data_IF_848466117952
#
_entry.id   IF_848466117952
#
_cell.length_a   1.000
_cell.length_b   1.000
_cell.length_c   1.000
_cell.angle_alpha   90.00
_cell.angle_beta   90.00
_cell.angle_gamma   90.00
#
_symmetry.space_group_name_H-M   'P 1'
#
loop_
_entity.id
_entity.type
_entity.pdbx_description
1 polymer ?
#
# COMPACT_ATOMS: atom_id res chain seq x y z
N UNK A 1 -6.82 -16.84 13.63
CA UNK A 1 -7.31 -16.07 12.35
C UNK A 1 -6.60 -14.78 12.50
N UNK A 2 -4.94 -15.41 11.75
CA UNK A 2 -3.99 -14.09 11.45
C UNK A 2 -4.11 -12.65 11.31
N UNK A 3 -3.53 -11.55 12.04
CA UNK A 3 -4.32 -10.11 11.97
C UNK A 3 -3.69 -9.82 10.48
N UNK A 4 -2.47 -10.19 10.25
CA UNK A 4 -1.89 -10.25 8.83
C UNK A 4 -3.09 -10.14 7.39
N UNK A 5 -3.81 -11.31 7.61
CA UNK A 5 -4.93 -11.33 6.09
C UNK A 5 -5.79 -9.74 6.19
N UNK A 6 -6.25 -8.96 7.41
CA UNK A 6 -6.85 -8.07 7.62
C UNK A 6 -6.27 -7.05 6.46
N UNK A 7 -5.12 -6.80 7.14
CA UNK A 7 -4.13 -5.90 6.28
C UNK A 7 -3.90 -5.96 5.07
N UNK A 8 -3.63 -7.25 4.70
CA UNK A 8 -3.88 -7.27 3.11
C UNK A 8 -5.28 -7.31 2.52
N UNK A 9 -6.04 -7.84 3.20
CA UNK A 9 -7.69 -7.46 2.57
C UNK A 9 -7.65 -5.61 2.26
N UNK A 10 -7.40 -5.06 3.36
CA UNK A 10 -7.82 -3.64 3.80
C UNK A 10 -6.79 -3.09 2.49
N UNK A 11 -5.22 -3.36 2.27
CA UNK A 11 -4.70 -3.18 0.95
C UNK A 11 -5.07 -3.51 -0.32
N UNK A 12 -5.72 -4.64 -0.58
CA UNK A 12 -6.14 -5.01 -1.80
C UNK A 12 -7.46 -4.17 -2.19
N UNK A 13 -8.28 -4.09 -1.07
CA UNK A 13 -9.24 -3.11 -1.56
C UNK A 13 -8.94 -1.55 -1.76
N UNK A 14 -8.33 -1.06 -1.21
CA UNK A 14 -7.58 0.03 -1.09
C UNK A 14 -7.16 0.26 -2.58
N UNK A 15 -6.46 -0.40 -3.04
CA UNK A 15 -5.69 -0.90 -4.46
C UNK A 15 -6.91 -1.15 -4.86
N UNK A 16 -7.72 -1.80 -5.28
CA UNK A 16 -8.90 -2.25 -6.45
C UNK A 16 -9.65 -0.67 -6.25
N UNK A 17 -10.28 0.07 -5.56
CA UNK A 17 -10.58 1.14 -5.43
C UNK A 17 -10.05 2.30 -6.25
N UNK A 18 -8.88 2.19 -5.86
CA UNK A 18 -8.11 3.55 -6.41
C UNK A 18 -7.36 3.49 -7.91
N UNK A 19 -7.43 1.91 -8.05
CA UNK A 19 -6.78 1.71 -9.50
C UNK A 19 -7.19 2.44 -10.19
N UNK A 20 -8.41 2.36 -10.53
CA UNK A 20 -8.90 3.09 -11.40
C UNK A 20 -9.09 4.72 -11.46
N UNK A 21 -8.48 5.30 -10.74
CA UNK A 21 -8.54 6.72 -10.57
C UNK A 21 -7.40 7.66 -10.98
N UNK A 22 -6.79 7.10 -11.63
CA UNK A 22 -5.37 7.54 -12.57
C UNK A 22 -4.31 7.48 -11.46
N UNK A 23 -3.31 8.69 -11.38
CA UNK A 23 -2.11 8.51 -10.76
C UNK A 23 -3.03 8.97 -9.00
N UNK A 24 -2.39 8.35 -8.15
CA UNK A 24 -2.54 8.92 -6.56
C UNK A 24 -1.72 8.11 -5.84
N UNK A 25 -1.98 8.40 -4.62
CA UNK A 25 -0.74 8.20 -3.59
C UNK A 25 -0.76 6.25 -3.17
N UNK A 26 -1.82 5.84 -3.89
CA UNK A 26 -1.80 4.63 -2.57
C UNK A 26 -1.65 3.94 -3.88
N UNK A 27 -1.49 3.94 -5.61
CA UNK A 27 -0.90 3.20 -6.51
C UNK A 27 1.24 3.48 -6.25
N UNK A 28 1.47 4.85 -6.15
CA UNK A 28 2.40 5.22 -6.51
C UNK A 28 3.19 4.42 -5.16
N UNK A 29 2.61 4.53 -3.98
CA UNK A 29 2.98 3.58 -2.55
C UNK A 29 3.74 2.34 -3.01
N UNK A 30 2.21 1.98 -3.11
CA UNK A 30 2.09 0.46 -3.35
C UNK A 30 3.15 -0.34 -4.83
N UNK A 31 3.30 0.52 -5.39
CA UNK A 31 4.45 0.29 -6.41
C UNK A 31 6.25 0.57 -5.60
N UNK A 32 6.47 1.81 -5.25
CA UNK A 32 7.51 1.87 -4.39
C UNK A 32 8.24 0.90 -3.53
N UNK A 33 7.09 0.25 -2.68
CA UNK A 33 6.83 -0.88 -1.86
C UNK A 33 7.17 -2.09 -2.63
N UNK A 34 6.41 -2.40 -3.67
CA UNK A 34 6.91 -3.68 -4.86
C UNK A 34 8.16 -3.37 -4.76
N UNK A 35 8.73 -2.37 -5.78
CA UNK A 35 10.47 -2.60 -6.02
C UNK A 35 11.07 -2.78 -5.40
N UNK A 36 11.03 -2.11 -3.92
CA UNK A 36 11.70 -2.09 -2.65
C UNK A 36 11.62 -3.67 -2.65
N UNK A 37 10.97 -4.51 -2.15
CA UNK A 37 10.98 -5.56 -1.76
C UNK A 37 11.31 -6.97 -2.80
N UNK A 38 10.88 -6.76 -3.74
CA UNK A 38 11.35 -7.57 -5.25
C UNK A 38 12.88 -6.82 -5.10
N UNK A 39 13.37 -5.94 -4.87
CA UNK A 39 14.57 -5.64 -5.08
C UNK A 39 15.65 -6.23 -3.71
N UNK A 40 14.96 -6.15 -2.58
CA UNK A 40 15.38 -6.84 -1.49
C UNK A 40 15.47 -8.51 -1.67
N UNK A 41 15.00 -9.00 -2.13
CA UNK A 41 14.43 -10.50 -2.39
C UNK A 41 15.91 -10.95 -3.36
N UNK A 42 15.66 -10.10 -4.89
CA UNK A 42 16.93 -10.43 -5.09
C UNK A 42 18.57 -10.62 -4.72
N UNK A 43 18.93 -10.50 -3.58
CA UNK A 43 19.92 -9.84 -3.06
C UNK A 43 20.15 -10.91 -2.09
N UNK A 44 19.01 -11.12 -1.34
CA UNK A 44 19.05 -11.71 0.14
C UNK A 44 18.41 -13.10 -0.06
N UNK A 45 19.24 -14.66 -0.38
CA UNK A 45 18.79 -15.78 -0.48
C UNK A 45 17.93 -16.01 0.89
N UNK A 46 16.80 -16.95 0.42
CA UNK A 46 16.02 -17.10 2.03
C UNK A 46 15.06 -16.17 1.97
N UNK A 47 14.65 -15.02 1.25
CA UNK A 47 13.81 -13.69 1.40
C UNK A 47 12.27 -14.57 1.13
N UNK A 48 11.96 -14.17 2.58
CA UNK A 48 10.16 -14.51 2.59
C UNK A 48 9.46 -14.28 1.42
N UNK A 49 8.95 -13.80 0.37
CA UNK A 49 8.01 -13.55 -0.47
C UNK A 49 6.92 -13.07 -0.16
N UNK A 50 5.97 -13.41 0.90
CA UNK A 50 5.23 -13.39 1.50
C UNK A 50 5.59 -11.83 2.04
N UNK A 51 6.49 -11.45 2.80
CA UNK A 51 6.54 -9.76 2.94
C UNK A 51 6.46 -8.91 2.26
N UNK A 52 7.03 -9.21 0.47
CA UNK A 52 6.76 -8.55 -0.23
C UNK A 52 5.03 -8.06 -0.44
N UNK A 53 4.53 -9.44 -0.37
CA UNK A 53 3.13 -8.49 -0.05
C UNK A 53 2.76 -8.02 1.15
N UNK A 54 2.81 -7.99 2.24
CA UNK A 54 2.63 -7.71 3.07
C UNK A 54 3.23 -5.79 3.13
N UNK A 55 4.42 -5.55 2.13
CA UNK A 55 4.86 -4.47 2.41
C UNK A 55 3.90 -3.37 1.00
N UNK A 56 3.66 -4.35 -0.07
CA UNK A 56 2.74 -3.61 -0.70
C UNK A 56 1.40 -3.42 0.21
N UNK A 57 0.92 -4.36 1.01
CA UNK A 57 -0.40 -3.80 1.40
C UNK A 57 -0.71 -2.70 2.23
N UNK A 58 0.54 -2.54 3.00
CA UNK A 58 1.15 -1.68 3.92
C UNK A 58 1.17 -0.33 3.45
N UNK A 59 2.12 -0.23 1.80
CA UNK A 59 2.10 0.69 1.23
C UNK A 59 1.02 1.35 0.58
N UNK A 60 0.13 0.48 -0.10
CA UNK A 60 -1.26 0.87 -0.44
C UNK A 60 -2.26 1.52 0.81
N UNK A 61 -2.03 0.80 2.19
CA UNK A 61 -2.77 1.55 3.18
C UNK A 61 -2.03 3.14 3.63
N UNK A 62 -0.70 3.11 3.56
CA UNK A 62 -0.25 4.59 3.74
C UNK A 62 -0.72 5.85 2.33
N UNK A 63 -0.52 4.74 0.83
CA UNK A 63 -0.60 5.70 0.60
C UNK A 63 -2.85 6.22 0.31
N UNK A 64 -3.36 5.30 0.64
CA UNK A 64 -4.40 5.39 1.59
C UNK A 64 -4.75 6.65 2.07
N UNK A 65 -3.92 6.97 3.43
CA UNK A 65 -3.59 8.00 4.19
C UNK A 65 -3.41 9.29 3.75
N UNK A 66 -2.38 9.06 2.98
CA UNK A 66 -1.91 10.61 2.44
C UNK A 66 -3.20 10.68 1.53
N UNK A 67 -3.60 9.99 0.56
CA UNK A 67 -4.92 10.68 -0.25
C UNK A 67 -5.97 11.28 0.64
N UNK A 68 -5.95 10.63 1.62
CA UNK A 68 -7.46 11.51 2.47
C UNK A 68 -6.88 12.42 3.98
N UNK A 69 -5.45 12.87 3.54
CA UNK A 69 -5.25 13.66 4.55
C UNK A 69 -5.94 14.92 3.83
N UNK A 70 -5.44 15.41 2.68
CA UNK A 70 -5.83 16.57 2.30
C UNK A 70 -7.46 16.65 2.29
N UNK A 71 -8.21 15.80 2.11
CA UNK A 71 -9.77 15.33 2.76
C UNK A 71 -10.23 15.94 3.96
N UNK A 72 -9.26 15.53 4.96
CA UNK A 72 -9.76 15.82 6.11
C UNK A 72 -9.29 17.67 6.68
N UNK A 73 -8.02 17.83 6.04
CA UNK A 73 -7.49 19.15 6.53
C UNK A 73 -8.53 20.43 5.76
N UNK A 74 -8.79 20.13 4.66
CA UNK A 74 -10.14 20.86 3.95
C UNK A 74 -11.33 21.01 4.46
N UNK A 75 -11.85 19.61 4.37
CA UNK A 75 -13.27 19.68 5.38
C UNK A 75 -13.25 20.96 6.87
N UNK A 76 -12.23 21.38 7.21
CA UNK A 76 -12.06 21.56 8.69
C UNK A 76 -12.13 23.01 8.63
N UNK A 77 -12.10 23.74 6.93
CA UNK A 77 -11.91 25.29 6.88
C UNK A 77 -13.42 25.53 6.76
N UNK A 78 -14.41 25.25 6.83
CA UNK A 78 -15.88 25.67 6.87
C UNK A 78 -16.32 25.43 7.81
#
# INVERSE_FOLDING_TARGET
>A
MNLWWFVIAGGVIALGIYAPKGQNAVWGTATVALFIGVGIAIFQPGFAWLTIIKSVAVGALLGLAFELLPLLVRGKSR
#
